data_IF_602141228822
#
_entry.id   IF_602141228822
#
_cell.length_a   1.000
_cell.length_b   1.000
_cell.length_c   1.000
_cell.angle_alpha   90.00
_cell.angle_beta   90.00
_cell.angle_gamma   90.00
#
_symmetry.space_group_name_H-M   'P 1'
#
loop_
_entity.id
_entity.type
_entity.pdbx_description
1 polymer ?
#
# COMPACT_ATOMS: atom_id res chain seq x y z
N UNK A 1 -29.18 -27.94 -19.25
CA UNK A 1 -28.96 -27.69 -17.50
C UNK A 1 -27.90 -27.63 -17.17
N UNK A 2 -26.62 -28.01 -17.64
CA UNK A 2 -25.25 -28.20 -17.46
C UNK A 2 -24.61 -26.75 -17.53
N UNK A 3 -25.36 -25.79 -18.25
CA UNK A 3 -24.10 -24.83 -19.06
C UNK A 3 -24.76 -23.80 -17.94
N UNK A 4 -26.07 -23.34 -17.94
CA UNK A 4 -26.75 -23.03 -17.17
C UNK A 4 -25.54 -22.53 -15.59
N UNK A 5 -25.52 -23.75 -15.06
CA UNK A 5 -24.67 -23.93 -13.88
C UNK A 5 -23.63 -23.46 -14.03
N UNK A 6 -23.23 -23.95 -15.04
CA UNK A 6 -21.59 -23.13 -15.27
C UNK A 6 -22.00 -21.96 -15.99
N UNK A 7 -22.57 -20.99 -15.97
CA UNK A 7 -22.57 -19.69 -15.84
C UNK A 7 -23.20 -18.50 -14.64
N UNK A 8 -23.85 -19.59 -14.00
CA UNK A 8 -24.23 -18.81 -12.70
C UNK A 8 -23.39 -18.99 -11.79
N UNK A 9 -21.91 -20.03 -11.68
CA UNK A 9 -21.17 -20.57 -11.02
C UNK A 9 -19.66 -19.35 -11.30
N UNK A 10 -19.84 -19.07 -13.01
CA UNK A 10 -18.95 -17.60 -13.68
C UNK A 10 -19.28 -16.58 -13.15
N UNK A 11 -20.54 -16.13 -13.01
CA UNK A 11 -21.48 -14.82 -12.44
C UNK A 11 -20.98 -14.46 -11.00
N UNK A 12 -21.12 -15.99 -10.24
CA UNK A 12 -20.72 -15.93 -8.54
C UNK A 12 -19.11 -15.43 -8.49
N UNK A 13 -18.21 -15.79 -9.22
CA UNK A 13 -16.83 -15.80 -8.83
C UNK A 13 -16.81 -14.29 -9.35
N UNK A 14 -17.05 -13.68 -10.47
CA UNK A 14 -16.96 -12.52 -10.35
C UNK A 14 -17.47 -11.33 -9.69
N UNK A 15 -18.54 -11.49 -9.15
CA UNK A 15 -19.00 -10.46 -8.25
C UNK A 15 -18.20 -10.63 -6.65
N UNK A 16 -17.64 -11.60 -6.50
CA UNK A 16 -16.90 -12.24 -5.06
C UNK A 16 -15.73 -11.42 -5.96
N UNK A 17 -14.84 -11.45 -7.01
CA UNK A 17 -13.32 -10.78 -8.02
C UNK A 17 -14.01 -9.32 -7.41
N UNK A 18 -15.14 -8.47 -8.01
CA UNK A 18 -15.71 -7.17 -7.73
C UNK A 18 -15.47 -7.05 -6.54
N UNK A 19 -15.97 -7.65 -5.46
CA UNK A 19 -15.85 -7.35 -4.26
C UNK A 19 -14.52 -7.06 -3.24
N UNK A 20 -14.15 -8.38 -3.66
CA UNK A 20 -12.44 -7.75 -2.91
C UNK A 20 -11.72 -6.88 -3.87
N UNK A 21 -11.75 -6.67 -5.05
CA UNK A 21 -10.95 -5.13 -5.81
C UNK A 21 -11.61 -3.97 -5.39
N UNK A 22 -12.65 -3.85 -4.67
CA UNK A 22 -12.85 -2.97 -4.24
C UNK A 22 -12.80 -1.92 -3.06
N UNK A 23 -12.11 -3.07 -2.24
CA UNK A 23 -11.02 -2.28 -1.24
C UNK A 23 -9.59 -2.13 -1.42
N UNK A 24 -9.32 -1.18 -2.56
CA UNK A 24 -8.14 -0.81 -2.28
C UNK A 24 -8.02 0.28 -1.19
N UNK A 25 -7.49 0.14 -0.28
CA UNK A 25 -7.59 1.25 0.50
C UNK A 25 -6.94 2.04 -0.17
N UNK A 26 -7.31 3.28 -0.16
CA UNK A 26 -6.76 4.39 -0.13
C UNK A 26 -5.64 5.41 1.16
N UNK A 27 -4.96 3.61 1.67
CA UNK A 27 -4.05 4.23 2.55
C UNK A 27 -3.07 4.32 1.39
N UNK A 28 -3.21 6.07 0.29
CA UNK A 28 -1.53 6.57 0.87
C UNK A 28 -0.80 6.51 2.21
N UNK A 29 0.22 5.39 2.36
CA UNK A 29 0.56 5.33 3.28
C UNK A 29 1.37 6.32 4.13
N UNK A 30 0.86 6.64 5.03
CA UNK A 30 0.63 7.79 5.57
C UNK A 30 2.14 8.50 5.22
N UNK A 31 2.39 9.27 4.91
CA UNK A 31 3.33 9.40 3.66
C UNK A 31 4.88 9.24 4.15
N UNK A 32 5.32 8.17 4.55
CA UNK A 32 6.36 7.99 5.37
C UNK A 32 7.38 8.71 5.15
N UNK A 33 7.56 9.93 4.74
CA UNK A 33 8.09 11.30 4.96
C UNK A 33 7.65 11.54 6.14
N UNK A 34 7.71 11.17 7.52
CA UNK A 34 8.38 11.46 8.35
C UNK A 34 8.74 13.18 8.04
N UNK A 35 7.64 14.08 8.64
CA UNK A 35 8.33 15.50 8.53
C UNK A 35 9.30 15.73 10.02
N UNK A 36 10.58 15.49 9.31
CA UNK A 36 11.65 15.60 10.29
C UNK A 36 11.93 17.16 10.14
N UNK A 37 12.10 17.14 11.31
CA UNK A 37 12.33 18.74 11.67
C UNK A 37 13.24 19.47 10.53
N UNK A 38 13.89 20.86 10.70
CA UNK A 38 14.23 21.36 10.17
C UNK A 38 15.50 20.97 10.52
N UNK A 39 16.80 20.31 9.42
CA UNK A 39 18.07 19.49 9.58
C UNK A 39 18.40 18.17 9.25
N UNK A 40 17.54 17.46 9.70
CA UNK A 40 18.29 15.62 9.09
C UNK A 40 16.84 15.14 8.40
N UNK A 41 17.51 14.35 7.34
CA UNK A 41 17.70 13.56 6.20
C UNK A 41 16.60 12.37 6.56
N UNK A 42 15.19 12.95 5.95
CA UNK A 42 14.07 11.34 6.27
C UNK A 42 14.65 10.27 5.32
N UNK A 43 14.91 8.76 5.47
CA UNK A 43 15.30 8.13 4.91
C UNK A 43 14.41 6.95 5.92
N UNK A 44 13.31 5.92 4.80
CA UNK A 44 12.34 5.49 5.54
C UNK A 44 11.46 5.38 6.41
N UNK A 45 10.98 5.08 7.77
CA UNK A 45 10.59 5.45 9.08
C UNK A 45 11.35 6.17 9.74
N UNK A 46 12.70 6.65 9.53
CA UNK A 46 13.52 7.67 10.40
C UNK A 46 13.84 8.97 9.88
N UNK A 47 14.56 9.97 10.83
CA UNK A 47 15.14 10.62 10.77
C UNK A 47 16.85 10.55 10.85
N UNK A 48 17.96 10.89 10.04
CA UNK A 48 19.28 10.66 9.95
C UNK A 48 19.86 12.08 10.40
N UNK A 49 20.62 12.27 11.37
CA UNK A 49 21.09 13.55 11.29
C UNK A 49 23.19 13.31 10.42
N UNK A 50 23.14 14.03 9.75
CA UNK A 50 25.25 14.09 9.08
C UNK A 50 25.66 14.75 10.72
N UNK A 51 26.35 13.87 11.05
CA UNK A 51 27.58 14.33 12.28
C UNK A 51 28.84 14.26 11.44
N UNK A 52 29.22 15.46 10.60
CA UNK A 52 30.34 15.90 10.28
C UNK A 52 31.62 15.15 11.23
N UNK A 53 31.65 15.20 12.36
CA UNK A 53 32.64 14.01 13.22
C UNK A 53 33.09 13.19 12.82
N UNK A 54 32.39 12.08 12.32
CA UNK A 54 33.20 10.55 11.47
C UNK A 54 33.36 10.80 10.43
N UNK A 55 33.99 11.56 9.96
CA UNK A 55 34.70 11.56 8.58
C UNK A 55 36.21 12.04 8.92
N UNK A 56 36.75 10.90 9.70
CA UNK A 56 38.23 11.14 9.82
C UNK A 56 39.06 9.73 9.25
#
# INVERSE_FOLDING_TARGET
MAHINSFLMLISCLMFLSLCQGKQVETDPPSAWVSCPEGPNGYGSYCYYFNEESSI
#
